data_IF_070916145128
#
_entry.id   IF_070916145128
#
_cell.length_a   1.000
_cell.length_b   1.000
_cell.length_c   1.000
_cell.angle_alpha   90.00
_cell.angle_beta   90.00
_cell.angle_gamma   90.00
#
_symmetry.space_group_name_H-M   'P 1'
#
loop_
_entity.id
_entity.type
_entity.pdbx_description
1 polymer ?
#
# COMPACT_ATOMS: atom_id res chain seq x y z
N UNK A 1 -1.74 -15.70 2.80
CA UNK A 1 -1.20 -13.99 2.96
C UNK A 1 -0.01 -13.72 1.86
N UNK A 2 -0.07 -12.79 1.23
CA UNK A 2 1.29 -12.42 0.10
C UNK A 2 2.50 -12.02 0.77
N UNK A 3 3.20 -12.07 -0.39
CA UNK A 3 4.62 -11.49 -0.08
C UNK A 3 4.63 -10.84 -1.33
N UNK A 4 5.29 -9.33 -0.63
CA UNK A 4 5.54 -8.12 -1.81
C UNK A 4 6.93 -7.92 -1.50
N UNK A 5 7.77 -7.99 -3.22
CA UNK A 5 8.85 -7.77 -3.14
C UNK A 5 8.85 -6.07 -4.05
N UNK A 6 10.23 -5.22 -3.74
CA UNK A 6 9.66 -4.08 -4.68
C UNK A 6 10.85 -4.14 -5.71
N UNK A 7 10.95 -3.06 -6.67
CA UNK A 7 11.69 -3.92 -7.81
C UNK A 7 11.53 -1.98 -8.66
N UNK A 8 13.37 -1.83 -8.52
CA UNK A 8 13.73 -0.69 -8.93
C UNK A 8 13.78 -0.42 -10.46
N UNK A 9 13.16 0.55 -10.81
CA UNK A 9 13.27 0.26 -12.54
C UNK A 9 14.25 0.75 -13.02
N UNK A 10 14.53 -0.21 -14.27
CA UNK A 10 15.67 -0.64 -15.02
C UNK A 10 16.72 -1.40 -13.93
N UNK A 11 16.52 -1.68 -13.07
CA UNK A 11 17.52 -2.47 -12.44
C UNK A 11 16.86 -4.22 -11.91
N UNK A 12 17.92 -5.15 -12.65
CA UNK A 12 17.58 -6.48 -12.34
C UNK A 12 17.22 -6.98 -10.69
N UNK A 13 17.77 -6.18 -9.99
CA UNK A 13 18.14 -6.26 -7.85
C UNK A 13 16.55 -6.50 -8.03
N UNK A 14 16.67 -6.88 -7.13
CA UNK A 14 15.12 -7.05 -6.35
C UNK A 14 15.73 -6.40 -5.17
N UNK A 15 14.67 -4.86 -5.09
CA UNK A 15 14.69 -3.90 -3.86
C UNK A 15 15.28 -4.23 -2.39
N UNK A 16 15.26 -2.92 -1.56
CA UNK A 16 15.85 -3.39 -0.55
C UNK A 16 14.76 -4.07 0.36
N UNK A 17 15.25 -5.16 1.53
CA UNK A 17 14.25 -5.45 2.24
C UNK A 17 14.23 -7.26 1.56
N UNK A 18 15.53 -7.82 1.94
CA UNK A 18 15.67 -9.02 1.04
C UNK A 18 14.65 -9.71 1.54
N UNK A 19 13.54 -9.83 2.79
CA UNK A 19 12.82 -10.75 2.94
C UNK A 19 11.73 -11.15 2.49
N UNK A 20 11.55 -9.34 1.74
CA UNK A 20 9.76 -9.03 1.59
C UNK A 20 8.66 -9.11 2.81
N UNK A 21 7.99 -8.17 2.45
CA UNK A 21 7.14 -7.69 2.98
C UNK A 21 5.77 -8.70 3.03
N UNK A 22 5.21 -9.00 4.42
CA UNK A 22 4.05 -9.83 4.51
C UNK A 22 2.52 -9.00 3.93
N UNK A 23 1.65 -9.28 2.93
CA UNK A 23 0.57 -8.13 3.02
C UNK A 23 -0.45 -9.66 2.77
N UNK A 24 -1.43 -8.64 3.58
CA UNK A 24 -3.15 -8.81 3.48
C UNK A 24 -3.55 -8.63 2.55
N UNK A 25 -4.12 -9.01 1.67
CA UNK A 25 -5.60 -8.59 0.40
C UNK A 25 -6.73 -8.48 0.65
N UNK A 26 -7.26 -7.06 0.83
CA UNK A 26 -8.63 -7.02 0.79
C UNK A 26 -9.36 -6.37 -0.55
N UNK A 27 -10.01 -7.98 -1.06
CA UNK A 27 -10.97 -7.90 -2.20
C UNK A 27 -12.26 -7.39 -1.94
N UNK A 28 -12.78 -8.05 -1.34
CA UNK A 28 -13.94 -8.72 -0.93
C UNK A 28 -14.38 -6.89 -0.89
N UNK A 29 -15.88 -6.56 -1.08
CA UNK A 29 -16.80 -5.33 -0.78
C UNK A 29 -16.56 -4.95 0.73
N UNK A 30 -16.69 -5.84 1.34
CA UNK A 30 -16.70 -5.84 2.85
C UNK A 30 -15.24 -5.49 3.65
N UNK A 31 -13.78 -5.97 3.08
CA UNK A 31 -13.05 -5.80 3.10
C UNK A 31 -12.18 -4.48 2.78
N UNK A 32 -12.76 -4.10 1.63
CA UNK A 32 -12.15 -3.18 1.35
C UNK A 32 -12.94 -1.60 1.82
N UNK A 33 -13.84 -1.91 2.49
CA UNK A 33 -14.64 -1.02 3.03
C UNK A 33 -14.09 -0.51 4.82
N UNK A 34 -13.65 -1.99 5.18
CA UNK A 34 -13.13 -1.84 6.41
C UNK A 34 -12.03 -1.41 6.49
N UNK A 35 -10.97 -1.11 5.49
CA UNK A 35 -9.37 -1.36 5.48
C UNK A 35 -8.70 -1.85 6.68
N UNK A 36 -7.95 -1.14 7.26
CA UNK A 36 -7.17 -0.91 8.27
C UNK A 36 -8.28 -0.21 9.86
N UNK A 37 -9.69 0.07 9.63
CA UNK A 37 -10.17 0.13 10.64
C UNK A 37 -10.56 -0.75 11.72
N UNK A 38 -10.40 -0.11 12.93
CA UNK A 38 -10.42 -0.59 14.09
C UNK A 38 -9.28 -1.16 14.66
N UNK A 39 -8.46 -1.22 13.58
CA UNK A 39 -7.06 -2.10 14.10
C UNK A 39 -5.87 -0.59 14.70
N UNK A 40 -4.90 -0.90 15.68
CA UNK A 40 -4.04 0.04 16.32
C UNK A 40 -2.62 0.10 15.59
N UNK A 41 -2.34 -1.02 14.58
CA UNK A 41 -1.44 -1.01 13.81
C UNK A 41 -1.48 -2.09 12.76
N UNK A 42 -0.50 -2.02 11.99
CA UNK A 42 -0.49 -2.97 11.36
C UNK A 42 1.29 -3.55 10.69
N UNK A 43 1.46 -5.25 10.36
CA UNK A 43 3.05 -5.58 10.28
C UNK A 43 2.78 -5.64 9.04
N UNK A 44 3.81 -5.61 7.69
CA UNK A 44 3.64 -5.47 6.48
C UNK A 44 2.74 -4.32 6.02
N UNK A 45 1.87 -4.60 4.91
CA UNK A 45 0.61 -4.04 4.49
C UNK A 45 -0.62 -4.83 4.10
N UNK A 46 -1.41 -4.00 3.90
CA UNK A 46 -2.93 -4.47 3.64
C UNK A 46 -2.85 -4.00 2.30
N UNK A 47 -3.07 -5.04 1.10
CA UNK A 47 -3.86 -4.08 -0.14
C UNK A 47 -5.06 -4.33 -0.79
N UNK A 48 -5.85 -3.40 -0.95
CA UNK A 48 -7.04 -2.84 -1.22
C UNK A 48 -7.32 -2.90 -2.86
N UNK A 49 -8.05 -3.81 -3.29
CA UNK A 49 -7.94 -3.69 -4.86
C UNK A 49 -9.42 -4.16 -5.28
N UNK A 50 -10.58 -3.75 -6.50
CA UNK A 50 -9.64 -2.61 -6.87
C UNK A 50 -9.67 -1.30 -6.04
N UNK A 51 -8.86 -0.65 -6.13
CA UNK A 51 -9.07 0.63 -5.17
C UNK A 51 -8.56 1.65 -5.91
N UNK A 52 -9.27 3.25 -5.78
CA UNK A 52 -7.98 4.75 -6.44
C UNK A 52 -8.06 5.53 -5.53
N UNK A 53 -8.76 5.25 -4.32
CA UNK A 53 -8.64 6.66 -3.19
C UNK A 53 -8.99 5.81 -1.72
N UNK A 54 -8.75 6.99 -0.92
CA UNK A 54 -8.38 6.22 0.51
C UNK A 54 -9.12 7.56 1.83
N UNK A 55 -9.50 7.53 2.59
CA UNK A 55 -10.00 8.19 3.78
C UNK A 55 -9.33 7.53 4.96
N UNK A 56 -8.96 8.29 5.75
CA UNK A 56 -8.54 7.94 7.04
C UNK A 56 -9.22 8.01 8.36
N UNK A 57 -11.01 8.11 7.89
CA UNK A 57 -11.95 8.96 9.16
C UNK A 57 -12.14 7.92 10.05
N UNK A 58 -11.90 7.83 11.49
CA UNK A 58 -11.75 7.35 12.69
C UNK A 58 -10.47 6.40 12.15
N UNK A 59 -9.82 6.34 11.64
CA UNK A 59 -8.63 5.73 11.89
C UNK A 59 -7.40 6.17 13.17
N UNK A 60 -7.35 5.20 14.01
CA UNK A 60 -6.24 5.23 15.38
C UNK A 60 -5.01 5.59 14.96
N UNK A 61 -4.53 5.41 13.64
CA UNK A 61 -3.12 5.76 13.34
C UNK A 61 -2.79 6.35 12.33
N UNK A 62 -1.86 7.03 12.01
CA UNK A 62 -1.22 7.40 11.00
C UNK A 62 -0.91 6.16 10.01
N UNK A 63 -1.12 6.03 8.60
CA UNK A 63 -0.91 5.77 7.76
C UNK A 63 -0.36 6.46 6.58
N UNK A 64 1.15 5.30 5.79
CA UNK A 64 1.51 5.57 4.48
C UNK A 64 0.74 4.89 3.54
N UNK A 65 -0.23 5.76 2.48
CA UNK A 65 -0.39 5.16 1.33
C UNK A 65 -0.06 4.93 -0.01
N UNK A 66 0.61 3.84 -0.43
CA UNK A 66 0.80 3.78 -1.83
C UNK A 66 0.03 3.42 -2.80
N UNK A 67 -0.48 3.92 -3.98
CA UNK A 67 -1.04 3.99 -5.25
C UNK A 67 -0.33 3.30 -6.13
N UNK A 68 -1.03 1.61 -6.80
CA UNK A 68 -0.56 1.45 -8.05
C UNK A 68 -1.11 1.21 -8.85
N UNK A 69 -0.65 1.25 -9.63
CA UNK A 69 -1.45 1.26 -11.12
C UNK A 69 -1.82 -0.39 -11.45
N UNK A 70 -2.78 -0.21 -12.31
CA UNK A 70 -3.13 -2.08 -13.38
C UNK A 70 -1.26 -2.89 -13.37
N UNK A 71 -0.45 -2.10 -13.51
CA UNK A 71 0.92 -3.23 -13.79
C UNK A 71 1.72 -3.21 -12.37
N UNK A 72 1.05 -2.56 -11.26
CA UNK A 72 1.74 -2.38 -9.68
C UNK A 72 2.78 -1.49 -9.86
N UNK A 73 2.99 -0.54 -10.63
CA UNK A 73 3.91 0.32 -10.96
C UNK A 73 3.28 1.45 -9.68
N UNK A 74 3.91 1.85 -8.59
CA UNK A 74 3.82 2.78 -7.92
C UNK A 74 3.55 4.04 -8.47
N UNK A 75 2.00 5.05 -8.55
CA UNK A 75 2.39 6.04 -8.97
C UNK A 75 2.38 6.87 -7.98
N UNK A 76 2.23 7.25 -6.67
CA UNK A 76 2.07 7.77 -5.57
C UNK A 76 2.27 7.32 -4.08
N UNK A 77 2.62 7.67 -3.18
CA UNK A 77 2.87 7.54 -1.75
C UNK A 77 3.11 8.46 -1.28
N UNK A 78 1.86 8.66 -0.24
CA UNK A 78 1.73 10.05 0.92
C UNK A 78 1.15 9.34 2.33
N UNK A 79 1.91 10.19 3.24
CA UNK A 79 1.19 9.87 4.57
C UNK A 79 0.21 10.56 4.88
N UNK A 80 -0.63 9.66 5.40
CA UNK A 80 -2.34 10.24 6.08
C UNK A 80 -1.95 10.23 7.41
N UNK A 81 -2.69 11.17 7.83
CA UNK A 81 -3.01 11.07 9.50
C UNK A 81 -4.57 10.91 9.41
N UNK A 82 -4.72 10.22 10.83
CA UNK A 82 -6.44 10.10 10.78
C UNK A 82 -7.26 11.15 10.61
N UNK A 83 -8.54 11.17 10.03
CA UNK A 83 -9.33 12.18 9.56
C UNK A 83 -9.22 12.81 8.45
N UNK A 84 -8.35 12.66 7.40
CA UNK A 84 -8.31 12.44 6.06
C UNK A 84 -9.09 12.35 4.80
N UNK A 85 -9.26 12.76 3.94
CA UNK A 85 -9.91 12.45 2.50
C UNK A 85 -8.63 12.75 1.81
N UNK A 86 -8.43 11.50 1.20
CA UNK A 86 -7.26 11.63 -0.36
C UNK A 86 -7.90 11.70 -1.33
N UNK A 87 -6.95 12.54 -2.34
CA UNK A 87 -8.35 12.43 -3.33
C UNK A 87 -7.76 11.60 -4.34
N UNK A 88 -8.28 11.18 -5.32
CA UNK A 88 -8.85 10.36 -6.06
C UNK A 88 -7.44 10.25 -6.83
N UNK A 89 -6.87 8.86 -7.69
CA UNK A 89 -5.62 8.75 -8.08
C UNK A 89 -6.46 8.09 -9.28
N UNK A 90 -6.80 8.85 -10.98
CA UNK A 90 -7.54 7.79 -11.45
C UNK A 90 -6.49 6.54 -12.20
N UNK A 91 -5.06 6.73 -12.36
CA UNK A 91 -4.22 5.73 -12.49
C UNK A 91 -4.25 4.24 -11.75
N UNK A 92 -4.75 5.07 -10.72
CA UNK A 92 -4.60 3.78 -9.68
C UNK A 92 -5.36 2.95 -9.97
N UNK A 93 -4.91 1.49 -9.67
CA UNK A 93 -6.14 0.40 -9.26
C UNK A 93 -6.44 -0.16 -8.24
N UNK A 94 -5.20 -0.21 -7.06
CA UNK A 94 -4.80 -0.90 -6.05
C UNK A 94 -4.06 0.22 -5.26
N UNK A 95 -4.44 -0.01 -4.16
CA UNK A 95 -3.34 0.80 -2.70
C UNK A 95 -2.86 -0.09 -1.55
N UNK A 96 -2.01 0.06 -1.21
CA UNK A 96 -1.46 -0.62 -0.38
C UNK A 96 -1.48 0.55 0.97
N UNK A 97 -1.69 0.22 2.34
CA UNK A 97 -1.46 0.41 3.67
C UNK A 97 -0.94 0.03 4.42
N UNK A 98 0.08 1.00 5.12
CA UNK A 98 1.10 0.40 6.35
C UNK A 98 1.24 1.69 6.85
N UNK A 99 2.02 1.04 8.31
CA UNK A 99 2.24 2.05 9.28
C UNK A 99 2.74 3.65 8.87
N UNK A 100 2.60 4.57 9.17
CA UNK A 100 3.71 5.54 8.52
C UNK A 100 4.98 5.51 8.76
N UNK A 101 5.75 5.80 8.08
CA UNK A 101 7.25 5.54 7.98
C UNK A 101 7.50 4.33 7.36
N UNK A 102 6.76 3.05 7.07
CA UNK A 102 6.82 2.14 6.93
C UNK A 102 7.57 1.50 5.33
N UNK A 103 6.43 2.63 4.41
CA UNK A 103 7.19 2.61 2.89
C UNK A 103 8.33 3.20 2.56
N UNK A 104 8.93 3.67 3.68
CA UNK A 104 10.39 4.42 3.11
C UNK A 104 11.27 3.59 3.35
N UNK A 105 11.58 2.69 4.25
CA UNK A 105 12.19 1.57 4.54
C UNK A 105 11.98 -0.03 3.80
N UNK A 106 10.79 0.37 3.06
CA UNK A 106 10.87 -0.68 2.11
C UNK A 106 11.20 -0.40 0.63
N UNK A 107 11.28 0.86 0.58
CA UNK A 107 11.94 1.65 -1.10
C UNK A 107 10.96 1.91 -2.18
N UNK A 108 9.14 2.09 -1.07
CA UNK A 108 8.19 2.52 -2.02
C UNK A 108 8.60 3.71 -2.49
N UNK A 109 8.27 4.28 -3.53
CA UNK A 109 8.24 5.60 -4.03
C UNK A 109 7.83 5.57 -5.47
N UNK A 110 7.31 6.72 -6.37
CA UNK A 110 6.53 6.49 -7.33
C UNK A 110 7.53 6.13 -8.17
N UNK A 111 7.40 5.15 -9.60
CA UNK A 111 8.42 4.59 -10.20
C UNK A 111 8.67 3.24 -10.05
N UNK A 112 8.87 2.41 -8.65
CA UNK A 112 9.36 1.23 -8.72
C UNK A 112 7.80 0.59 -9.23
N UNK A 113 8.11 -1.00 -8.85
CA UNK A 113 7.44 -1.83 -9.50
C UNK A 113 7.12 -2.50 -8.12
N UNK A 114 5.99 -3.29 -7.72
CA UNK A 114 5.69 -3.91 -6.54
C UNK A 114 5.48 -5.80 -7.43
N UNK A 115 6.21 -6.61 -6.88
CA UNK A 115 5.75 -7.92 -7.09
C UNK A 115 5.42 -8.69 -5.99
N UNK A 116 4.22 -8.95 -6.03
CA UNK A 116 3.12 -10.02 -5.10
C UNK A 116 3.51 -11.41 -5.50
N UNK A 117 3.30 -12.23 -4.48
CA UNK A 117 3.64 -13.79 -4.47
C UNK A 117 2.48 -14.33 -2.99
N UNK A 118 2.03 -15.24 -3.89
CA UNK A 118 1.12 -15.70 -2.79
C UNK A 118 2.03 -15.91 -1.41
#
# INVERSE_FOLDING_TARGET
MATMTVQEQGDAQEGVGAGGVPVEVAASYRARTRGLLGRDGIDGALMITPCNSVHTFRMRFAIDVAYLDKEFRVVDVVTMKPGRLGMIRPRARHVLEAEAGAMAGWGLRPGVRVALRP
#
